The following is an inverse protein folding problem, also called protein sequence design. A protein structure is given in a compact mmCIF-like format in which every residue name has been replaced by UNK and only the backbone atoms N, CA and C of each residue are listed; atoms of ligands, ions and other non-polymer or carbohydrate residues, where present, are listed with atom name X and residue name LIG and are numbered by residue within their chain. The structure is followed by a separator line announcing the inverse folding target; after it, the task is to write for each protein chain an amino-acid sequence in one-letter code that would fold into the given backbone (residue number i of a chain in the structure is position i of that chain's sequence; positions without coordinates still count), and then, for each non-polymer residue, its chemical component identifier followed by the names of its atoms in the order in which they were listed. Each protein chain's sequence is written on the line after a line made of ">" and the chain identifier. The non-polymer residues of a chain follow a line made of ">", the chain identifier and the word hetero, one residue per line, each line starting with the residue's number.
data_IF_848591380127
#
_entry.id   IF_848591380127
#
_cell.length_a   1.000
_cell.length_b   1.000
_cell.length_c   1.000
_cell.angle_alpha   90.00
_cell.angle_beta   90.00
_cell.angle_gamma   90.00
#
_symmetry.space_group_name_H-M   'P 1'
#
loop_
_entity.id
_entity.type
_entity.pdbx_description
1 polymer ?
#
# COMPACT_ATOMS: atom_id res chain seq x y z
N UNK A 1 2.82 -28.20 -35.02
CA UNK A 1 3.33 -27.74 -34.13
C UNK A 1 2.90 -27.07 -33.06
N UNK A 2 1.76 -27.18 -32.82
CA UNK A 2 0.72 -26.29 -32.28
C UNK A 2 -0.07 -27.01 -30.82
N UNK A 3 -0.32 -28.03 -30.58
CA UNK A 3 -0.82 -28.03 -29.27
C UNK A 3 -0.01 -27.98 -28.23
N UNK A 4 1.44 -27.87 -28.45
CA UNK A 4 2.11 -27.94 -27.08
C UNK A 4 2.70 -26.63 -26.75
N UNK A 5 2.47 -25.92 -27.81
CA UNK A 5 2.32 -24.35 -27.66
C UNK A 5 0.90 -23.51 -27.02
N UNK A 6 0.01 -23.87 -27.30
CA UNK A 6 -1.27 -23.57 -26.98
C UNK A 6 -1.63 -24.38 -25.52
N UNK A 7 -1.27 -25.55 -24.94
CA UNK A 7 -1.13 -26.12 -23.93
C UNK A 7 -0.23 -25.24 -23.10
N UNK A 8 1.04 -24.65 -23.24
CA UNK A 8 1.54 -23.78 -22.51
C UNK A 8 0.81 -22.30 -21.92
N UNK A 9 0.20 -22.13 -23.29
CA UNK A 9 -0.19 -20.38 -23.27
C UNK A 9 -1.49 -20.93 -22.01
N UNK A 10 -1.88 -21.68 -22.21
CA UNK A 10 -3.27 -22.36 -21.18
C UNK A 10 -2.62 -22.17 -19.75
N UNK A 11 -1.64 -23.08 -19.60
CA UNK A 11 -1.25 -23.21 -18.39
C UNK A 11 -0.23 -21.65 -17.45
N UNK A 12 0.11 -20.94 -18.50
CA UNK A 12 0.64 -19.60 -18.46
C UNK A 12 -0.09 -18.52 -17.89
N UNK A 13 -1.73 -18.56 -18.53
CA UNK A 13 -2.53 -17.85 -18.18
C UNK A 13 -3.39 -18.24 -16.84
N UNK A 14 -3.53 -19.49 -16.34
CA UNK A 14 -4.08 -20.45 -15.57
C UNK A 14 -3.17 -20.07 -14.20
N UNK A 15 -1.61 -20.02 -14.17
CA UNK A 15 -1.20 -19.48 -13.70
C UNK A 15 -0.98 -18.25 -12.69
N UNK A 16 -1.18 -17.27 -14.28
CA UNK A 16 -0.96 -15.58 -13.61
C UNK A 16 -2.43 -15.72 -12.96
N UNK A 17 -3.66 -15.98 -13.58
CA UNK A 17 -5.10 -15.85 -12.60
C UNK A 17 -5.22 -16.83 -11.07
N UNK A 18 -4.19 -17.70 -10.71
CA UNK A 18 -4.27 -18.39 -9.75
C UNK A 18 -3.15 -17.59 -9.09
N UNK A 19 -2.33 -17.10 -9.38
CA UNK A 19 -1.13 -15.87 -8.59
C UNK A 19 -2.01 -14.09 -8.39
N UNK A 20 -2.71 -13.97 -9.63
CA UNK A 20 -3.77 -12.11 -9.82
C UNK A 20 -4.79 -12.70 -7.92
N UNK A 21 -5.31 -13.96 -8.03
CA UNK A 21 -6.20 -14.11 -6.89
C UNK A 21 -5.65 -14.55 -5.89
N UNK A 22 -4.71 -15.22 -5.44
CA UNK A 22 -3.78 -14.98 -4.26
C UNK A 22 -2.99 -13.84 -4.00
N UNK A 23 -2.74 -13.03 -4.22
CA UNK A 23 -2.41 -11.32 -4.20
C UNK A 23 -3.28 -10.86 -4.17
N UNK A 24 -4.75 -11.10 -4.75
CA UNK A 24 -6.12 -10.26 -4.16
C UNK A 24 -6.56 -10.56 -3.21
N UNK A 25 -6.19 -12.18 -2.37
CA UNK A 25 -6.99 -12.29 -0.94
C UNK A 25 -6.04 -11.87 0.16
N UNK A 26 -4.89 -12.27 -0.41
CA UNK A 26 -3.90 -11.42 0.73
C UNK A 26 -3.79 -10.05 0.83
N UNK A 27 -4.18 -9.11 -0.09
CA UNK A 27 -4.27 -7.80 -0.06
C UNK A 27 -5.68 -7.60 0.87
N UNK A 28 -6.84 -8.15 0.10
CA UNK A 28 -7.68 -7.86 0.95
C UNK A 28 -7.54 -8.52 2.95
N UNK A 29 -7.11 -9.25 3.10
CA UNK A 29 -6.82 -9.85 4.68
C UNK A 29 -6.17 -7.70 5.15
N UNK A 30 -5.03 -7.85 4.40
CA UNK A 30 -3.83 -6.73 4.73
C UNK A 30 -4.73 -5.28 4.75
N UNK A 31 -5.61 -4.96 4.10
CA UNK A 31 -6.20 -3.75 3.66
C UNK A 31 -7.89 -4.21 4.79
N UNK A 32 -8.18 -5.32 5.28
CA UNK A 32 -9.30 -5.41 6.50
C UNK A 32 -8.89 -5.42 8.10
N UNK A 33 -7.49 -5.62 7.72
CA UNK A 33 -6.64 -5.43 8.94
C UNK A 33 -6.42 -4.18 9.87
N UNK A 34 -6.24 -3.32 8.92
CA UNK A 34 -6.00 -1.70 8.92
C UNK A 34 -7.18 -1.15 8.69
N UNK A 35 -8.00 -1.54 8.47
CA UNK A 35 -9.71 -0.81 8.17
C UNK A 35 -10.64 -1.60 9.24
N UNK A 36 -10.72 -0.43 10.55
CA UNK A 36 -11.74 -1.05 11.52
C UNK A 36 -13.30 -1.09 11.16
N UNK A 37 -13.94 -0.58 9.92
CA UNK A 37 -15.30 -0.47 9.80
C UNK A 37 -15.77 -1.31 8.86
N UNK A 38 -16.09 -1.31 7.44
CA UNK A 38 -16.23 -2.38 6.42
C UNK A 38 -15.46 -3.13 5.75
N UNK A 39 -15.60 -4.76 5.82
CA UNK A 39 -14.51 -5.07 5.14
C UNK A 39 -14.93 -4.90 3.88
N UNK A 40 -13.88 -5.68 2.95
CA UNK A 40 -13.70 -4.40 1.66
C UNK A 40 -13.57 -5.74 0.76
N UNK A 41 -14.17 -6.40 -0.32
CA UNK A 41 -14.03 -7.24 -1.12
C UNK A 41 -13.00 -6.92 -2.04
N UNK A 42 -11.96 -7.07 -1.85
CA UNK A 42 -10.84 -6.60 -3.57
C UNK A 42 -11.12 -7.56 -4.66
N UNK A 43 -11.38 -7.61 -5.81
CA UNK A 43 -11.16 -8.41 -6.87
C UNK A 43 -10.39 -7.13 -8.13
N UNK A 44 -9.51 -8.18 -8.68
CA UNK A 44 -9.16 -7.78 -10.05
C UNK A 44 -9.80 -8.25 -11.21
N UNK A 45 -10.23 -7.75 -12.00
CA UNK A 45 -10.60 -8.35 -13.40
C UNK A 45 -9.61 -8.87 -14.16
N UNK A 46 -10.12 -9.04 -15.42
CA UNK A 46 -9.77 -9.61 -16.54
C UNK A 46 -8.69 -8.67 -17.62
N UNK A 47 -9.17 -6.86 -17.28
CA UNK A 47 -8.15 -5.99 -17.84
C UNK A 47 -7.24 -5.83 -16.84
N UNK A 48 -7.28 -6.28 -15.74
CA UNK A 48 -6.74 -5.36 -14.45
C UNK A 48 -7.01 -4.60 -13.75
N UNK A 49 -7.67 -4.55 -13.61
CA UNK A 49 -8.77 -3.46 -12.97
C UNK A 49 -8.92 -3.68 -11.27
N UNK A 50 -8.53 -2.99 -10.52
CA UNK A 50 -8.98 -3.32 -9.03
C UNK A 50 -10.46 -2.90 -9.06
N UNK A 51 -11.33 -3.54 -8.61
CA UNK A 51 -12.78 -3.10 -8.49
C UNK A 51 -13.13 -3.68 -7.05
N UNK A 52 -14.02 -2.97 -6.57
CA UNK A 52 -14.82 -3.31 -5.12
C UNK A 52 -16.24 -3.09 -5.37
N UNK A 53 -17.32 -4.01 -4.46
CA UNK A 53 -18.49 -3.73 -4.21
C UNK A 53 -18.86 -2.36 -3.63
N UNK A 54 -19.64 -1.95 -4.51
CA UNK A 54 -20.39 -0.56 -3.55
C UNK A 54 -22.12 -0.80 -3.63
N UNK A 55 -22.29 0.42 -3.13
CA UNK A 55 -23.79 -0.06 -2.68
C UNK A 55 -25.18 -0.44 -4.15
N UNK A 56 -24.97 0.24 -5.17
CA UNK A 56 -25.42 0.56 -6.28
C UNK A 56 -24.91 0.21 -7.46
N UNK A 57 -23.34 0.04 -7.41
CA UNK A 57 -22.51 -0.53 -8.35
C UNK A 57 -21.16 -0.45 -8.12
N UNK A 58 -20.33 -1.91 -8.89
CA UNK A 58 -18.88 -1.77 -8.86
C UNK A 58 -18.48 -0.57 -8.67
N UNK A 59 -17.21 -0.05 -8.02
CA UNK A 59 -16.36 1.06 -7.52
C UNK A 59 -15.22 0.79 -8.17
N UNK A 60 -14.15 1.67 -9.07
CA UNK A 60 -13.04 0.94 -9.26
C UNK A 60 -11.93 1.57 -8.71
N UNK A 61 -11.07 1.03 -8.65
CA UNK A 61 -9.76 2.01 -7.69
C UNK A 61 -9.03 3.35 -9.20
N UNK A 62 -9.99 4.30 -9.13
CA UNK A 62 -9.69 5.71 -9.47
C UNK A 62 -9.89 7.00 -8.45
N UNK A 63 -8.80 7.53 -8.79
CA UNK A 63 -8.39 8.67 -8.54
C UNK A 63 -9.18 9.73 -8.69
N UNK A 64 -10.76 9.44 -9.93
CA UNK A 64 -11.42 10.64 -10.54
C UNK A 64 -12.92 9.95 -9.80
N UNK A 65 -13.20 9.01 -8.80
CA UNK A 65 -14.39 9.07 -8.18
C UNK A 65 -15.03 7.52 -7.62
N UNK A 66 -14.97 7.51 -6.72
CA UNK A 66 -16.00 6.57 -6.24
C UNK A 66 -15.48 5.88 -4.13
N UNK A 67 -14.19 6.22 -4.10
CA UNK A 67 -13.55 5.75 -2.94
C UNK A 67 -13.14 7.50 -2.29
N UNK A 68 -13.24 7.14 -0.96
CA UNK A 68 -12.64 8.38 -0.06
C UNK A 68 -11.07 8.39 0.01
N UNK A 69 -10.68 9.63 0.25
CA UNK A 69 -9.23 9.58 0.48
C UNK A 69 -9.00 8.46 1.32
N UNK A 70 -9.09 8.09 1.89
CA UNK A 70 -8.63 7.41 3.15
C UNK A 70 -8.81 5.55 2.83
N UNK A 71 -10.01 5.67 2.02
CA UNK A 71 -10.12 3.92 1.61
C UNK A 71 -8.86 4.09 0.43
N UNK A 72 -8.84 5.64 -0.03
CA UNK A 72 -7.35 5.15 -1.10
C UNK A 72 -5.90 4.93 -0.43
N UNK A 73 -5.88 5.77 0.46
CA UNK A 73 -4.71 5.89 1.32
C UNK A 73 -4.54 4.06 1.95
N UNK A 74 -5.35 3.51 2.62
CA UNK A 74 -5.26 2.21 3.25
C UNK A 74 -5.17 1.36 2.02
N UNK A 75 -5.86 1.84 0.79
CA UNK A 75 -5.33 0.47 -0.15
C UNK A 75 -3.89 0.67 -0.85
N UNK A 76 -3.32 1.64 -0.69
CA UNK A 76 -2.22 1.71 -1.27
C UNK A 76 -1.38 1.37 -0.52
N UNK A 77 -1.22 1.43 0.96
CA UNK A 77 -0.69 0.91 2.42
C UNK A 77 -0.31 -0.53 2.17
N UNK A 78 -2.00 -1.15 1.98
CA UNK A 78 -1.99 -2.97 2.51
C UNK A 78 -1.20 -3.39 0.81
N UNK A 79 -1.55 -2.58 -0.73
CA UNK A 79 -0.96 -3.04 -1.71
C UNK A 79 0.43 -2.96 -1.89
N UNK A 80 1.05 -2.04 -1.10
CA UNK A 80 3.01 -1.97 -1.22
C UNK A 80 3.31 -3.01 0.10
N UNK A 81 2.54 -3.45 0.99
CA UNK A 81 2.79 -4.45 1.99
C UNK A 81 2.72 -5.34 1.71
N UNK A 82 1.36 -5.90 0.82
CA UNK A 82 1.33 -7.53 0.26
C UNK A 82 2.22 -7.54 -0.77
N UNK A 83 2.77 -6.51 -1.60
CA UNK A 83 3.15 -7.20 -2.85
C UNK A 83 5.00 -6.77 -2.38
N UNK A 84 4.75 -6.34 -1.29
CA UNK A 84 6.63 -6.33 -0.49
C UNK A 84 6.56 -8.08 -0.13
N UNK A 85 5.89 -8.65 0.83
CA UNK A 85 5.26 -9.87 1.42
C UNK A 85 5.59 -10.96 0.18
N UNK A 86 5.06 -10.97 -0.83
CA UNK A 86 4.89 -11.59 -2.24
C UNK A 86 6.32 -11.89 -2.61
N UNK A 87 6.71 -10.66 -2.73
CA UNK A 87 7.76 -11.07 -3.80
C UNK A 87 8.86 -11.24 -2.75
N UNK A 88 9.07 -11.14 -1.74
CA UNK A 88 10.07 -11.75 -0.43
C UNK A 88 9.73 -13.70 -0.41
N UNK A 89 8.48 -13.71 -0.13
CA UNK A 89 8.06 -14.98 -0.21
C UNK A 89 7.95 -15.77 -1.20
N UNK A 90 8.12 -15.20 -2.41
CA UNK A 90 8.65 -16.32 -3.98
C UNK A 90 9.79 -16.15 -4.79
N UNK A 91 10.75 -15.53 -3.52
CA UNK A 91 11.90 -15.81 -3.72
C UNK A 91 12.37 -14.67 -5.16
N UNK A 92 11.27 -13.54 -5.07
CA UNK A 92 11.80 -12.79 -7.11
C UNK A 92 12.34 -11.65 -6.36
N UNK A 93 12.37 -11.07 -5.12
CA UNK A 93 13.82 -10.18 -4.85
C UNK A 93 13.77 -10.46 -2.91
N UNK A 94 14.62 -9.56 -2.66
CA UNK A 94 15.28 -9.35 -1.36
C UNK A 94 15.24 -8.04 -0.56
N UNK A 95 13.44 -7.48 -1.21
CA UNK A 95 13.26 -6.59 -0.51
C UNK A 95 12.50 -6.43 1.03
N UNK A 96 13.71 -6.14 1.74
CA UNK A 96 13.38 -5.81 3.27
C UNK A 96 13.11 -4.60 3.34
N UNK A 97 12.98 -3.48 2.85
CA UNK A 97 12.82 -2.14 3.02
C UNK A 97 11.62 -1.27 2.24
N UNK A 98 10.29 -0.80 3.25
CA UNK A 98 9.30 -0.04 2.15
C UNK A 98 9.15 0.96 2.78
N UNK A 99 9.34 1.98 1.91
CA UNK A 99 9.37 3.44 2.12
C UNK A 99 8.06 4.19 1.80
N UNK A 100 7.51 4.92 2.76
CA UNK A 100 5.78 5.33 2.64
C UNK A 100 6.30 6.89 3.29
N UNK A 101 5.70 7.49 1.96
CA UNK A 101 5.81 8.83 2.13
C UNK A 101 4.56 9.39 2.18
N UNK A 102 4.02 9.99 3.71
CA UNK A 102 2.91 10.66 4.45
C UNK A 102 1.51 9.80 4.76
N UNK A 103 2.51 8.08 4.74
CA UNK A 103 0.99 7.09 4.46
C UNK A 103 -0.38 7.73 5.78
N UNK A 104 0.36 8.37 6.32
CA UNK A 104 -1.53 8.42 7.62
C UNK A 104 -1.94 9.66 7.16
N UNK A 105 -1.82 10.72 6.68
CA UNK A 105 -1.94 12.05 6.58
C UNK A 105 -3.14 12.07 5.95
N UNK A 106 -4.12 10.96 5.41
CA UNK A 106 -5.40 11.29 4.81
C UNK A 106 -6.01 10.40 5.62
N UNK A 107 -6.03 9.53 6.61
CA UNK A 107 -6.93 8.96 7.43
C UNK A 107 -7.11 9.11 9.03
N UNK A 108 -8.25 9.82 8.67
CA UNK A 108 -9.05 11.04 9.55
C UNK A 108 -9.74 10.07 10.94
N UNK A 109 -9.94 9.26 10.15
CA UNK A 109 -10.34 7.77 11.96
C UNK A 109 -9.02 7.59 12.61
N UNK A 110 -9.28 7.66 13.94
CA UNK A 110 -8.31 7.67 14.86
C UNK A 110 -8.19 6.17 14.86
N UNK A 111 -9.10 5.20 14.73
CA UNK A 111 -9.03 3.65 14.61
C UNK A 111 -8.58 3.06 13.71
N UNK A 112 -8.86 3.44 12.19
CA UNK A 112 -8.11 3.31 11.21
C UNK A 112 -6.34 3.43 10.97
N UNK A 113 -6.08 4.66 11.49
CA UNK A 113 -4.78 5.05 11.53
C UNK A 113 -4.29 4.44 12.78
N UNK A 114 -4.42 4.15 13.98
CA UNK A 114 -3.96 3.14 14.82
C UNK A 114 -3.53 1.53 14.87
N UNK A 115 -4.82 1.68 13.79
CA UNK A 115 -4.89 -0.42 12.75
C UNK A 115 -3.80 -0.21 12.03
N UNK A 116 -3.70 0.50 11.36
CA UNK A 116 -2.85 1.03 10.33
C UNK A 116 -1.45 1.13 10.61
N UNK A 117 -0.88 1.75 11.92
CA UNK A 117 0.46 1.87 12.51
C UNK A 117 0.31 0.72 12.88
N UNK A 118 -0.26 0.05 13.58
CA UNK A 118 0.05 -1.58 14.36
C UNK A 118 0.17 -2.77 13.21
N UNK A 119 -0.66 -2.44 11.65
CA UNK A 119 0.12 -3.20 10.95
C UNK A 119 1.69 -3.64 10.64
N UNK A 120 1.59 -1.76 10.22
CA UNK A 120 2.88 -1.55 9.27
C UNK A 120 4.34 -1.88 10.18
N UNK A 121 4.14 -1.57 11.41
CA UNK A 121 5.05 -1.84 12.71
C UNK A 121 5.01 -3.21 13.08
N UNK A 122 3.87 -4.27 12.71
CA UNK A 122 4.05 -5.60 13.25
C UNK A 122 4.59 -6.30 11.64
N UNK A 123 5.14 -5.49 11.00
CA UNK A 123 5.89 -6.32 9.70
C UNK A 123 7.39 -6.59 9.89
N UNK A 124 7.77 -7.78 9.30
CA UNK A 124 9.24 -8.10 9.52
C UNK A 124 9.93 -7.59 8.43
N UNK A 125 9.47 -6.62 8.00
CA UNK A 125 10.49 -5.41 6.82
C UNK A 125 10.78 -4.04 7.94
N UNK A 126 11.98 -3.94 7.08
CA UNK A 126 12.36 -2.20 7.60
C UNK A 126 11.75 -1.50 7.17
N UNK A 127 11.05 -0.72 8.14
CA UNK A 127 10.01 0.44 7.39
C UNK A 127 10.75 1.86 7.38
N UNK A 128 10.37 2.58 6.40
CA UNK A 128 10.84 4.27 6.64
C UNK A 128 9.61 4.92 6.45
N UNK A 129 9.03 5.87 7.20
CA UNK A 129 7.51 6.43 6.96
C UNK A 129 8.67 7.88 7.29
N UNK A 130 8.14 9.08 6.33
CA UNK A 130 8.23 9.99 6.43
C UNK A 130 6.62 10.61 6.83
N UNK A 131 6.71 11.65 7.64
CA UNK A 131 5.60 12.56 8.29
C UNK A 131 5.79 13.57 8.44
N UNK A 132 4.95 14.66 8.94
CA UNK A 132 4.34 16.29 9.08
C UNK A 132 4.07 15.91 10.65
N UNK A 133 3.32 14.71 10.70
CA UNK A 133 2.54 14.36 12.22
C UNK A 133 4.02 14.48 13.30
N UNK A 134 3.67 15.07 14.61
CA UNK A 134 4.68 14.67 15.12
C UNK A 134 4.36 13.93 16.49
N UNK A 135 3.27 13.95 16.28
CA UNK A 135 2.25 12.97 17.71
C UNK A 135 2.47 11.42 16.99
N UNK A 136 2.95 11.33 16.27
CA UNK A 136 3.58 9.62 15.98
C UNK A 136 4.60 9.36 15.96
N UNK A 137 5.66 10.44 16.93
CA UNK A 137 7.06 9.89 17.37
C UNK A 137 6.93 8.62 18.37
N UNK A 138 5.87 8.07 18.59
CA UNK A 138 5.88 7.42 19.98
C UNK A 138 5.81 6.43 19.38
N UNK A 139 5.31 5.85 18.08
CA UNK A 139 4.91 4.63 17.52
C UNK A 139 5.67 3.97 16.69
N UNK A 140 7.33 4.80 16.54
CA UNK A 140 8.46 4.49 16.22
C UNK A 140 9.68 4.10 16.98
N UNK A 141 10.21 3.08 16.40
CA UNK A 141 11.57 2.65 17.42
C UNK A 141 12.48 3.75 17.20
N UNK A 142 12.96 4.43 15.94
CA UNK A 142 13.51 5.25 15.26
C UNK A 142 12.86 6.74 14.87
N UNK A 143 13.25 7.70 15.42
CA UNK A 143 12.46 9.15 14.30
C UNK A 143 14.24 10.14 14.39
N UNK A 144 13.85 10.62 12.98
CA UNK A 144 14.67 11.77 12.73
C UNK A 144 14.10 12.71 12.42
N UNK A 145 14.87 13.94 12.92
CA UNK A 145 13.35 15.48 12.97
C UNK A 145 14.64 15.82 11.50
N UNK A 146 13.84 16.55 10.54
CA UNK A 146 14.10 17.13 9.54
C UNK A 146 13.82 18.87 9.13
N UNK A 147 14.66 19.15 9.41
CA UNK A 147 14.07 21.16 9.85
C UNK A 147 15.20 21.32 8.82
N UNK A 148 14.29 22.42 7.98
CA UNK A 148 14.90 23.51 7.44
C UNK A 148 16.00 24.80 8.10
N UNK A 149 17.36 24.17 8.01
CA UNK A 149 18.34 25.37 8.30
C UNK A 149 18.03 26.74 7.55
N UNK A 150 17.26 28.17 7.90
CA UNK A 150 17.91 29.35 7.14
C UNK A 150 18.94 29.20 6.80
N UNK A 151 18.95 29.71 5.23
CA UNK A 151 20.13 30.47 4.52
C UNK A 151 20.03 31.84 5.15
N UNK A 152 20.77 32.22 6.38
CA UNK A 152 20.90 33.13 6.48
C UNK A 152 22.12 34.17 5.73
N UNK A 153 21.60 34.57 4.13
CA UNK A 153 21.90 35.80 3.79
C UNK A 153 22.29 37.05 4.36
N UNK A 154 23.60 37.08 5.08
CA UNK A 154 24.03 38.54 5.41
C UNK A 154 23.83 39.32 3.77
N UNK A 155 23.28 40.32 3.78
CA UNK A 155 23.33 41.50 3.01
C UNK A 155 24.40 42.27 3.09
N UNK A 156 25.74 41.85 3.41
CA UNK A 156 26.75 42.85 3.59
C UNK A 156 28.00 41.90 2.50
N UNK A 157 27.78 40.68 1.82
CA UNK A 157 28.31 40.26 1.09
C UNK A 157 28.68 40.80 0.34
N UNK A 158 28.32 42.24 -0.59
CA UNK A 158 28.02 42.26 -1.63
C UNK A 158 28.66 43.85 -1.68
N UNK A 159 29.36 44.29 -1.08
CA UNK A 159 29.75 45.75 -0.92
C UNK A 159 31.02 45.97 -0.81
#
# INVERSE_FOLDING_TARGET
>A
MDAASERVEELTEESLDAGILEFSDAWEEAYNEMNSNLDLEISVNEEGRVQFPGRNSLREYDRGGNLSGSELQLLNISFVCTLSRFAVENDVTQWETIVLDEPLSNLQEEENREAAIDYITGLDQQLIVTTSNQDLDSEFNKVEVLQRSPLQMTLGDYL
#
